data_IF_744385988080
#
_entry.id   IF_744385988080
#
_cell.length_a   1.000
_cell.length_b   1.000
_cell.length_c   1.000
_cell.angle_alpha   90.00
_cell.angle_beta   90.00
_cell.angle_gamma   90.00
#
_symmetry.space_group_name_H-M   'P 1'
#
loop_
_entity.id
_entity.type
_entity.pdbx_description
1 polymer ?
#
# COMPACT_ATOMS: atom_id res chain seq x y z
N UNK A 1 2.49 5.96 12.46
CA UNK A 1 3.45 4.67 12.73
C UNK A 1 3.09 4.35 11.51
N UNK A 2 4.19 4.02 10.54
CA UNK A 2 4.55 3.06 9.18
C UNK A 2 5.00 1.48 10.40
N UNK A 3 3.67 0.67 9.98
CA UNK A 3 3.87 -0.95 10.54
C UNK A 3 4.03 -1.67 9.59
N UNK A 4 5.02 -1.62 8.68
CA UNK A 4 5.43 -2.49 7.72
C UNK A 4 5.66 -3.79 7.50
N UNK A 5 5.98 -4.21 9.00
CA UNK A 5 5.43 -5.56 9.36
C UNK A 5 4.18 -6.09 9.20
N UNK A 6 3.34 -5.17 10.49
CA UNK A 6 2.20 -5.33 10.29
C UNK A 6 1.35 -5.56 9.31
N UNK A 7 1.56 -4.36 7.96
CA UNK A 7 0.64 -4.49 6.84
C UNK A 7 1.15 -5.94 6.07
N UNK A 8 2.75 -6.57 5.93
CA UNK A 8 3.02 -7.74 5.35
C UNK A 8 2.36 -9.21 5.86
N UNK A 9 2.42 -8.88 7.27
CA UNK A 9 1.86 -10.23 7.92
C UNK A 9 0.47 -10.52 7.85
N UNK A 10 -0.13 -9.24 7.21
CA UNK A 10 -1.68 -9.11 7.31
C UNK A 10 -2.06 -9.62 5.66
N UNK A 11 -1.12 -9.08 5.40
CA UNK A 11 -0.93 -9.66 3.59
C UNK A 11 -0.76 -11.07 3.45
N UNK A 12 -0.01 -11.65 4.04
CA UNK A 12 0.53 -12.98 4.01
C UNK A 12 -0.55 -13.91 4.89
N UNK A 13 -0.94 -13.85 5.26
CA UNK A 13 -2.26 -14.07 6.27
C UNK A 13 -3.56 -14.37 5.28
N UNK A 14 -3.89 -13.54 4.24
CA UNK A 14 -4.84 -13.41 3.25
C UNK A 14 -3.95 -14.41 2.34
N UNK A 15 -2.80 -14.83 2.38
CA UNK A 15 -2.36 -15.35 1.00
C UNK A 15 -1.90 -14.29 -0.20
N UNK A 16 -1.95 -13.17 0.10
CA UNK A 16 -1.88 -12.26 -0.81
C UNK A 16 -0.56 -11.05 -0.58
N UNK A 17 0.20 -10.35 -0.91
CA UNK A 17 1.11 -9.59 -1.06
C UNK A 17 1.24 -8.42 -1.03
N UNK A 18 1.92 -7.29 -0.14
CA UNK A 18 1.86 -5.58 -0.57
C UNK A 18 2.67 -4.95 -1.63
N UNK A 19 1.59 -4.96 -2.89
CA UNK A 19 1.88 -4.12 -4.09
C UNK A 19 2.57 -3.23 -4.18
N UNK A 20 3.11 -2.36 -3.19
CA UNK A 20 3.49 -0.83 -3.26
C UNK A 20 3.22 0.03 -2.28
N UNK A 21 3.91 1.27 -1.75
CA UNK A 21 3.79 1.84 -0.42
C UNK A 21 3.77 3.41 -1.09
N UNK A 22 2.47 4.00 -1.30
CA UNK A 22 2.46 5.24 -1.78
C UNK A 22 3.27 6.21 -0.76
N UNK A 23 4.03 7.38 -0.52
CA UNK A 23 3.93 8.13 0.59
C UNK A 23 3.32 9.05 0.80
N UNK A 24 2.99 9.26 2.15
CA UNK A 24 2.02 10.55 2.43
C UNK A 24 2.99 12.23 2.05
N UNK A 25 1.77 12.43 0.83
CA UNK A 25 2.95 13.97 0.28
C UNK A 25 1.51 14.56 0.30
N UNK A 26 1.98 16.20 0.41
CA UNK A 26 0.90 17.87 0.21
C UNK A 26 1.15 17.46 -1.31
N UNK A 27 1.73 16.70 -2.05
CA UNK A 27 1.84 17.31 -3.26
C UNK A 27 0.39 16.27 -4.10
N UNK A 28 0.45 15.26 -3.27
CA UNK A 28 -0.89 14.83 -3.64
C UNK A 28 -2.12 15.59 -3.38
N UNK A 29 -3.08 16.00 -2.44
CA UNK A 29 -3.63 17.10 -2.31
C UNK A 29 -3.48 18.03 -3.08
N UNK A 30 -2.49 19.15 -3.37
CA UNK A 30 -2.15 19.90 -4.36
C UNK A 30 -2.66 19.73 -5.67
N UNK A 31 -2.47 18.34 -5.74
CA UNK A 31 -2.64 18.02 -7.58
C UNK A 31 -4.39 17.72 -7.79
N UNK A 32 -4.76 17.21 -6.33
CA UNK A 32 -5.91 16.74 -6.62
C UNK A 32 -7.03 17.95 -6.84
N UNK A 33 -6.60 19.32 -5.40
CA UNK A 33 -7.03 20.20 -5.64
C UNK A 33 -7.03 21.25 -7.32
N UNK A 34 -6.07 20.60 -8.23
CA UNK A 34 -6.25 21.18 -9.58
C UNK A 34 -6.98 19.68 -10.88
N UNK A 35 -7.57 19.36 -9.72
CA UNK A 35 -8.27 18.04 -10.91
C UNK A 35 -7.32 17.32 -11.62
N UNK A 36 -5.89 16.68 -11.33
CA UNK A 36 -5.11 16.64 -12.34
C UNK A 36 -3.81 15.01 -11.03
N UNK A 37 -3.53 14.36 -11.27
CA UNK A 37 -2.80 13.55 -11.22
C UNK A 37 -1.42 13.78 -10.63
N UNK A 38 -1.11 12.96 -9.18
CA UNK A 38 0.57 14.21 -9.20
C UNK A 38 1.71 13.58 -10.06
N UNK A 39 1.04 12.49 -10.78
CA UNK A 39 2.11 11.83 -12.44
C UNK A 39 1.92 13.02 -13.16
N UNK A 40 1.10 13.85 -13.21
CA UNK A 40 1.35 15.01 -13.91
C UNK A 40 1.58 16.31 -13.62
N UNK A 41 1.42 16.61 -12.49
CA UNK A 41 1.76 17.93 -11.77
C UNK A 41 2.59 17.96 -11.25
N UNK A 42 3.65 16.75 -11.04
CA UNK A 42 5.06 16.81 -10.20
C UNK A 42 5.49 15.32 -10.82
N UNK A 43 5.94 15.02 -11.81
CA UNK A 43 6.50 13.91 -12.55
C UNK A 43 7.70 13.47 -11.94
N UNK A 44 8.36 14.33 -11.26
CA UNK A 44 9.63 14.14 -11.03
C UNK A 44 9.23 13.54 -9.45
N UNK A 45 8.75 14.14 -8.78
CA UNK A 45 8.79 13.66 -7.67
C UNK A 45 8.68 12.36 -6.57
N UNK A 46 8.60 12.19 -5.20
CA UNK A 46 8.47 10.85 -4.59
C UNK A 46 7.20 10.21 -4.71
N UNK A 47 5.94 10.87 -4.58
CA UNK A 47 4.78 9.55 -4.66
C UNK A 47 4.69 9.41 -6.18
N UNK A 48 4.88 10.43 -7.23
CA UNK A 48 4.89 10.04 -8.64
C UNK A 48 5.65 8.87 -8.71
N UNK A 49 7.10 9.27 -8.21
CA UNK A 49 7.97 7.74 -8.65
C UNK A 49 7.45 6.58 -8.31
N UNK A 50 6.69 6.56 -6.84
CA UNK A 50 6.11 5.61 -5.99
C UNK A 50 4.55 5.32 -6.72
N UNK A 51 4.05 5.95 -7.27
CA UNK A 51 3.05 5.47 -8.16
C UNK A 51 3.19 5.05 -9.68
N UNK A 52 4.44 4.90 -10.19
CA UNK A 52 5.54 4.66 -11.83
C UNK A 52 5.54 3.45 -11.32
N UNK A 53 5.78 3.08 -9.62
CA UNK A 53 6.73 1.86 -9.85
C UNK A 53 5.23 0.53 -9.37
N UNK A 54 4.30 1.25 -8.41
CA UNK A 54 3.76 0.32 -8.54
C UNK A 54 2.50 0.17 -9.95
N UNK A 55 2.60 0.72 -10.21
CA UNK A 55 1.74 0.74 -11.56
C UNK A 55 2.67 -0.59 -12.43
N UNK A 56 4.11 -0.51 -12.29
CA UNK A 56 4.64 -1.56 -13.09
C UNK A 56 5.32 -2.84 -12.14
N UNK A 57 4.68 -3.20 -11.20
CA UNK A 57 4.44 -4.12 -10.33
C UNK A 57 2.85 -4.79 -10.89
N UNK A 58 2.32 -3.86 -11.10
CA UNK A 58 1.11 -4.50 -11.22
C UNK A 58 0.65 -5.06 -12.70
N UNK A 59 1.25 -4.23 -14.07
CA UNK A 59 1.72 -4.66 -15.25
C UNK A 59 2.07 -6.00 -15.04
N UNK A 60 3.38 -6.14 -14.38
CA UNK A 60 4.40 -7.06 -14.07
C UNK A 60 3.48 -8.50 -13.90
N UNK A 61 2.95 -8.45 -13.04
CA UNK A 61 2.02 -9.30 -12.22
C UNK A 61 1.33 -9.95 -12.95
N UNK A 62 2.08 -11.49 -12.89
CA UNK A 62 1.31 -12.54 -13.97
C UNK A 62 0.16 -13.75 -13.27
N UNK A 63 0.33 -13.31 -11.49
CA UNK A 63 -0.08 -14.21 -10.48
C UNK A 63 -0.99 -13.53 -10.20
N UNK A 64 -1.81 -14.32 -9.94
CA UNK A 64 -3.36 -14.20 -8.92
C UNK A 64 -3.80 -15.47 -7.55
N UNK A 65 -4.26 -14.81 -6.42
CA UNK A 65 -5.14 -16.19 -5.71
C UNK A 65 -6.15 -15.33 -4.89
N UNK A 66 -6.96 -16.22 -4.95
CA UNK A 66 -8.27 -16.42 -4.18
C UNK A 66 -7.67 -15.68 -2.58
N UNK A 67 -8.30 -15.08 -1.88
CA UNK A 67 -7.44 -14.69 -0.48
C UNK A 67 -8.52 -15.27 0.20
N UNK A 68 -8.12 -16.00 1.68
CA UNK A 68 -8.31 -16.86 2.55
C UNK A 68 -8.75 -15.38 3.82
N UNK A 69 -10.10 -15.58 3.91
CA UNK A 69 -10.48 -14.44 5.09
C UNK A 69 -10.37 -14.46 6.22
N UNK A 70 -10.21 -13.87 7.01
CA UNK A 70 -9.27 -13.23 8.70
C UNK A 70 -11.03 -13.33 9.28
N UNK A 71 -10.30 -13.79 10.78
CA UNK A 71 -11.30 -13.74 11.55
C UNK A 71 -11.26 -11.92 12.38
N UNK A 72 -12.14 -11.77 12.84
CA UNK A 72 -12.40 -9.93 13.23
C UNK A 72 -10.97 -10.49 14.73
N UNK A 73 -10.75 -12.02 15.34
CA UNK A 73 -10.21 -12.22 16.53
C UNK A 73 -8.89 -12.70 15.81
N UNK A 74 -8.54 -13.05 14.52
CA UNK A 74 -7.62 -12.89 14.07
C UNK A 74 -6.59 -11.54 13.73
N UNK A 75 -7.31 -10.73 13.23
CA UNK A 75 -6.86 -9.41 12.88
C UNK A 75 -6.46 -8.62 14.42
N UNK A 76 -7.26 -8.94 15.89
CA UNK A 76 -7.05 -8.43 17.11
C UNK A 76 -5.83 -8.82 17.55
N UNK A 77 -5.58 -10.28 17.03
CA UNK A 77 -4.40 -10.92 17.45
C UNK A 77 -3.14 -10.57 16.82
N UNK A 78 -3.42 -9.89 15.58
CA UNK A 78 -2.40 -9.61 14.58
C UNK A 78 -1.75 -7.76 14.92
N UNK A 79 -2.76 -7.23 15.12
CA UNK A 79 -2.57 -5.93 15.85
C UNK A 79 -2.14 -5.91 17.23
N UNK A 80 -2.08 -6.62 17.89
CA UNK A 80 -1.32 -6.84 19.73
C UNK A 80 -0.19 -7.64 19.70
N UNK A 81 0.11 -8.32 18.27
CA UNK A 81 1.68 -8.59 18.01
C UNK A 81 2.56 -7.33 17.87
N UNK A 82 2.06 -6.35 16.72
CA UNK A 82 2.60 -5.61 16.35
C UNK A 82 2.74 -4.15 17.36
N UNK A 83 2.11 -4.32 18.35
CA UNK A 83 2.09 -3.15 19.24
C UNK A 83 2.50 -3.51 20.89
N UNK A 84 3.19 -4.10 20.86
CA UNK A 84 3.71 -4.39 22.06
C UNK A 84 3.78 -3.51 23.09
N UNK A 85 2.96 -3.91 23.91
CA UNK A 85 2.66 -2.73 25.45
C UNK A 85 3.81 -2.40 26.01
#
# INVERSE_FOLDING_TARGET
MDNDSLLRAFAAELGTTVAGKIPMSPLIGQAELERRTVVDCAPESGPAQAFRALASVLLDNRGGCIPEPMTDDGLEALCRKAAPL
#
